data_IF_193709300672
#
_entry.id   IF_193709300672
#
_cell.length_a   1.000
_cell.length_b   1.000
_cell.length_c   1.000
_cell.angle_alpha   90.00
_cell.angle_beta   90.00
_cell.angle_gamma   90.00
#
_symmetry.space_group_name_H-M   'P 1'
#
loop_
_entity.id
_entity.type
_entity.pdbx_description
1 polymer ?
#
# COMPACT_ATOMS: atom_id res chain seq x y z
N UNK A 1 -14.51 -56.06 -1.38
CA UNK A 1 -13.70 -55.03 -2.07
C UNK A 1 -14.32 -54.40 -2.26
N UNK A 2 -13.52 -52.82 -2.12
CA UNK A 2 -13.45 -51.83 -3.02
C UNK A 2 -12.70 -50.80 -2.46
N UNK A 3 -11.52 -50.92 -2.80
CA UNK A 3 -10.44 -50.12 -2.56
C UNK A 3 -10.94 -48.63 -2.83
N UNK A 4 -10.76 -47.89 -2.02
CA UNK A 4 -11.34 -46.40 -2.66
C UNK A 4 -9.52 -45.81 -3.36
N UNK A 5 -9.82 -45.21 -3.92
CA UNK A 5 -8.35 -45.05 -5.18
C UNK A 5 -7.74 -44.09 -4.48
N UNK A 6 -6.61 -43.85 -3.64
CA UNK A 6 -6.19 -42.50 -3.09
C UNK A 6 -5.64 -41.54 -3.92
N UNK A 7 -6.05 -42.21 -5.51
CA UNK A 7 -5.55 -41.02 -7.20
C UNK A 7 -6.11 -40.24 -7.15
N UNK A 8 -6.52 -39.06 -6.77
CA UNK A 8 -7.13 -38.19 -6.99
C UNK A 8 -7.28 -36.71 -6.16
N UNK A 9 -6.04 -36.03 -5.67
CA UNK A 9 -6.17 -35.56 -4.79
C UNK A 9 -5.37 -34.17 -5.97
N UNK A 10 -6.09 -33.92 -7.14
CA UNK A 10 -5.53 -32.90 -7.90
C UNK A 10 -5.26 -31.42 -7.55
N UNK A 11 -3.66 -31.44 -7.79
CA UNK A 11 -3.18 -30.17 -7.44
C UNK A 11 -3.96 -28.92 -6.38
N UNK A 12 -4.15 -29.12 -5.53
CA UNK A 12 -5.11 -27.80 -5.12
C UNK A 12 -4.32 -26.31 -5.44
N UNK A 13 -4.13 -25.95 -6.77
CA UNK A 13 -3.33 -24.75 -7.06
C UNK A 13 -4.44 -23.65 -5.70
N UNK A 14 -3.62 -23.08 -4.83
CA UNK A 14 -3.88 -21.77 -4.15
C UNK A 14 -4.41 -21.02 -5.11
N UNK A 15 -5.58 -20.70 -4.01
CA UNK A 15 -5.69 -18.89 -4.66
C UNK A 15 -4.86 -17.76 -5.39
N UNK A 16 -3.67 -17.90 -4.57
CA UNK A 16 -1.88 -17.49 -4.86
C UNK A 16 -1.79 -17.93 -5.74
N UNK A 17 -1.19 -19.02 -6.03
CA UNK A 17 -0.56 -19.31 -6.90
C UNK A 17 -1.61 -19.26 -8.54
N UNK A 18 -2.97 -19.32 -8.34
CA UNK A 18 -3.45 -18.68 -9.58
C UNK A 18 -3.79 -17.36 -9.83
N UNK A 19 -3.66 -16.46 -9.40
CA UNK A 19 -3.71 -15.18 -9.01
C UNK A 19 -2.09 -14.57 -9.73
N UNK A 20 -1.20 -15.28 -8.92
CA UNK A 20 0.46 -15.18 -9.95
C UNK A 20 0.70 -15.78 -11.02
N UNK A 21 -0.29 -16.85 -11.38
CA UNK A 21 -0.14 -16.96 -13.19
C UNK A 21 -0.93 -16.00 -14.13
N UNK A 22 -1.99 -14.75 -13.21
CA UNK A 22 -2.38 -13.90 -14.12
C UNK A 22 -1.39 -12.55 -14.18
N UNK A 23 -1.17 -12.48 -16.03
CA UNK A 23 0.05 -11.33 -16.55
C UNK A 23 -0.09 -9.94 -15.32
N UNK A 24 -1.47 -9.39 -15.36
CA UNK A 24 -1.68 -8.17 -14.91
C UNK A 24 -1.69 -8.22 -13.82
N UNK A 25 -1.60 -9.26 -12.47
CA UNK A 25 -1.26 -9.51 -10.73
C UNK A 25 0.52 -9.21 -11.09
N UNK A 26 1.20 -10.04 -11.82
CA UNK A 26 2.63 -9.69 -11.74
C UNK A 26 2.86 -8.39 -12.30
N UNK A 27 2.38 -7.63 -13.65
CA UNK A 27 2.18 -6.33 -13.67
C UNK A 27 2.39 -5.14 -12.51
N UNK A 28 1.29 -5.71 -11.89
CA UNK A 28 0.72 -4.53 -10.80
C UNK A 28 2.10 -5.09 -9.72
N UNK A 29 2.42 -5.94 -9.57
CA UNK A 29 3.48 -5.90 -8.51
C UNK A 29 4.59 -5.70 -8.42
N UNK A 30 4.76 -5.37 -9.98
CA UNK A 30 6.18 -4.82 -10.44
C UNK A 30 6.28 -3.78 -10.60
N UNK A 31 4.97 -2.95 -10.73
CA UNK A 31 4.85 -1.54 -10.63
C UNK A 31 5.12 -0.77 -8.88
N UNK A 32 4.36 -1.68 -8.64
CA UNK A 32 4.06 -1.04 -7.06
C UNK A 32 6.14 -1.29 -6.52
N UNK A 33 6.45 -2.11 -6.66
CA UNK A 33 7.76 -2.47 -6.53
C UNK A 33 8.52 -1.49 -7.23
N UNK A 34 8.60 -1.15 -8.51
CA UNK A 34 9.45 0.20 -9.18
C UNK A 34 8.94 1.61 -8.62
N UNK A 35 7.80 1.51 -8.08
CA UNK A 35 7.16 2.96 -7.17
C UNK A 35 7.93 3.20 -5.88
N UNK A 36 8.11 2.24 -5.37
CA UNK A 36 8.34 1.94 -4.28
C UNK A 36 9.97 2.34 -4.11
N UNK A 37 10.63 2.12 -5.39
CA UNK A 37 11.87 2.62 -5.16
C UNK A 37 11.78 3.92 -5.55
N UNK A 38 10.98 4.67 -6.60
CA UNK A 38 11.16 5.63 -6.56
C UNK A 38 10.61 6.72 -5.34
N UNK A 39 9.80 6.51 -4.73
CA UNK A 39 9.67 7.01 -3.20
C UNK A 39 10.65 7.22 -2.45
N UNK A 40 11.47 5.94 -2.67
CA UNK A 40 12.54 6.48 -1.50
C UNK A 40 13.50 7.19 -2.27
N UNK A 41 13.84 7.26 -3.48
CA UNK A 41 14.79 7.97 -4.11
C UNK A 41 13.89 9.41 -4.58
N UNK A 42 12.95 9.72 -4.17
CA UNK A 42 11.94 10.78 -4.06
C UNK A 42 12.38 11.66 -2.49
N UNK A 43 12.47 11.07 -1.72
CA UNK A 43 12.23 11.13 0.15
C UNK A 43 13.56 11.60 0.31
N UNK A 44 14.75 10.76 -0.46
CA UNK A 44 16.10 10.51 -0.61
C UNK A 44 16.55 12.42 -0.97
N UNK A 45 16.05 12.94 -2.03
CA UNK A 45 16.15 13.54 -2.74
C UNK A 45 15.66 15.09 -2.12
N UNK A 46 15.02 15.22 -0.44
CA UNK A 46 14.60 15.85 0.25
C UNK A 46 15.20 15.72 1.36
N UNK A 47 16.14 15.11 1.67
CA UNK A 47 16.94 14.54 3.10
C UNK A 47 16.35 13.94 3.61
N UNK A 48 15.29 12.66 3.58
CA UNK A 48 14.44 12.41 4.34
C UNK A 48 14.91 10.51 4.25
N UNK A 49 15.26 10.02 5.38
CA UNK A 49 15.70 8.74 5.42
C UNK A 49 14.57 7.75 5.57
N UNK A 50 14.09 6.88 4.68
CA UNK A 50 13.31 5.98 4.88
C UNK A 50 13.64 4.56 5.20
N UNK A 51 12.94 3.74 6.03
CA UNK A 51 12.80 2.35 5.92
C UNK A 51 11.99 1.44 5.14
N UNK A 52 12.08 0.86 4.09
CA UNK A 52 11.81 -0.06 3.16
C UNK A 52 11.50 -1.64 3.57
N UNK A 53 10.23 -2.03 3.26
CA UNK A 53 9.64 -2.98 4.04
C UNK A 53 9.94 -3.28 5.17
N UNK A 54 9.65 -2.39 6.43
CA UNK A 54 9.77 -2.08 7.28
C UNK A 54 8.62 -3.63 8.33
N UNK A 55 9.42 -4.18 9.22
CA UNK A 55 9.30 -5.34 9.68
C UNK A 55 8.65 -4.44 11.10
N UNK A 56 7.35 -4.59 11.43
CA UNK A 56 6.63 -4.53 12.69
C UNK A 56 5.90 -5.68 13.20
N UNK A 57 6.84 -6.36 13.68
CA UNK A 57 6.76 -8.21 14.02
C UNK A 57 6.24 -8.78 13.22
N UNK A 58 4.26 -9.07 12.65
CA UNK A 58 3.95 -10.02 12.08
C UNK A 58 3.32 -8.59 10.79
N UNK A 59 3.73 -7.38 10.71
CA UNK A 59 3.31 -7.03 9.97
C UNK A 59 4.77 -6.06 9.04
N UNK A 60 4.18 -6.12 7.68
CA UNK A 60 5.47 -5.45 7.12
C UNK A 60 4.72 -3.81 6.07
N UNK A 61 5.64 -3.26 6.36
CA UNK A 61 4.73 -1.93 6.05
C UNK A 61 5.70 -1.23 4.75
N UNK A 62 5.23 -1.13 3.75
CA UNK A 62 5.50 -0.65 2.39
C UNK A 62 7.08 0.33 2.53
N UNK A 63 6.55 1.45 3.84
CA UNK A 63 7.90 2.40 3.49
C UNK A 63 7.51 3.03 4.94
N UNK A 64 8.46 3.58 5.51
CA UNK A 64 8.61 4.33 7.30
C UNK A 64 9.15 5.14 7.05
N UNK A 65 9.18 6.19 7.53
CA UNK A 65 9.90 7.71 7.18
C UNK A 65 9.69 8.29 8.90
N UNK A 66 10.65 9.41 9.32
CA UNK A 66 10.52 10.33 9.86
C UNK A 66 10.84 11.78 9.23
N UNK A 67 10.17 12.62 9.80
CA UNK A 67 10.54 14.15 9.12
C UNK A 67 9.98 15.12 10.05
N UNK A 68 11.12 15.67 10.60
CA UNK A 68 11.00 16.25 12.20
C UNK A 68 10.64 15.08 12.75
N UNK A 69 9.80 15.71 13.85
CA UNK A 69 8.64 15.25 14.88
C UNK A 69 7.66 13.69 14.52
N UNK A 70 7.39 14.05 13.06
CA UNK A 70 6.76 12.97 12.52
C UNK A 70 6.59 11.46 12.07
N UNK A 71 6.46 10.87 12.58
CA UNK A 71 6.95 8.82 11.65
C UNK A 71 5.74 8.81 10.97
N UNK A 72 5.89 8.71 9.60
CA UNK A 72 5.16 8.42 8.92
C UNK A 72 4.79 7.20 8.70
N UNK A 73 3.82 6.22 8.21
CA UNK A 73 3.44 4.49 7.90
C UNK A 73 3.00 5.11 6.07
N UNK A 74 3.78 4.69 5.27
CA UNK A 74 3.67 4.62 4.00
C UNK A 74 3.04 3.18 3.30
N UNK A 75 2.12 3.56 2.70
CA UNK A 75 1.28 2.15 2.22
C UNK A 75 1.31 2.76 0.66
N UNK A 76 2.11 1.68 -0.60
CA UNK A 76 1.94 1.85 -1.46
C UNK A 76 1.48 1.05 -2.44
N UNK A 77 0.74 1.32 -3.62
CA UNK A 77 -0.30 0.55 -4.18
C UNK A 77 -0.32 1.26 -5.57
N UNK A 78 -0.67 0.60 -6.47
CA UNK A 78 -0.24 0.62 -8.31
C UNK A 78 -1.33 -0.12 -9.01
N UNK A 79 -2.59 -0.18 -8.21
CA UNK A 79 -3.82 -1.04 -8.92
C UNK A 79 -4.85 -0.39 -9.78
N UNK A 80 -5.70 -0.96 -10.92
CA UNK A 80 -5.95 -0.30 -11.70
C UNK A 80 -6.82 1.23 -12.06
N UNK A 81 -6.86 1.20 -10.70
CA UNK A 81 -7.36 2.73 -10.04
C UNK A 81 -7.33 3.68 -8.99
N UNK A 82 -6.83 4.74 -8.15
CA UNK A 82 -6.73 5.63 -7.39
C UNK A 82 -7.95 4.79 -6.13
N UNK A 83 -9.20 4.67 -6.42
CA UNK A 83 -10.02 4.51 -5.49
C UNK A 83 -9.28 3.00 -5.08
N UNK A 84 -8.94 1.90 -6.15
CA UNK A 84 -8.75 0.54 -5.78
C UNK A 84 -7.46 0.55 -4.66
N UNK A 85 -6.57 1.64 -5.16
CA UNK A 85 -5.83 1.96 -3.96
C UNK A 85 -5.74 2.74 -2.67
N UNK A 86 -6.94 3.40 -2.89
CA UNK A 86 -7.28 3.40 -1.17
C UNK A 86 -8.05 2.56 -0.98
N UNK A 87 -9.06 1.61 -1.27
CA UNK A 87 -9.25 0.50 -1.12
C UNK A 87 -8.43 -0.28 -0.47
N UNK A 88 -7.49 -0.94 -0.80
CA UNK A 88 -6.23 -1.68 -0.81
C UNK A 88 -5.76 -1.53 0.56
N UNK A 89 -5.00 0.30 0.06
CA UNK A 89 -4.15 1.12 1.42
C UNK A 89 -4.81 0.92 2.67
N UNK A 90 -6.06 1.58 2.95
CA UNK A 90 -6.38 1.80 3.75
C UNK A 90 -6.91 0.94 4.83
N UNK A 91 -7.03 -0.53 4.78
CA UNK A 91 -7.09 -1.51 5.78
C UNK A 91 -5.67 -2.04 5.85
N UNK A 92 -4.71 -1.87 5.62
CA UNK A 92 -3.50 -2.05 5.99
C UNK A 92 -2.95 -0.76 7.01
N UNK A 93 -3.43 0.53 6.79
CA UNK A 93 -3.02 1.30 6.92
C UNK A 93 -4.01 1.45 8.67
N UNK A 94 -5.16 0.98 8.50
CA UNK A 94 -5.82 0.83 10.17
C UNK A 94 -5.22 -0.21 10.71
N UNK A 95 -5.30 -1.22 9.81
CA UNK A 95 -4.44 -2.45 10.88
C UNK A 95 -2.75 -1.65 11.85
N UNK A 96 -2.07 -1.36 11.23
CA UNK A 96 -1.05 -1.06 11.65
C UNK A 96 -1.16 0.36 12.89
N UNK A 97 -2.95 0.90 12.65
CA UNK A 97 -3.21 1.95 13.64
C UNK A 97 -3.35 1.48 14.85
N UNK A 98 -4.54 0.57 14.39
CA UNK A 98 -5.38 0.03 15.61
C UNK A 98 -4.88 -1.35 16.18
N UNK A 99 -4.37 -2.70 15.53
CA UNK A 99 -4.50 -3.97 15.97
C UNK A 99 -3.53 -3.98 16.94
N UNK A 100 -4.08 -4.82 17.87
CA UNK A 100 -3.84 -4.50 19.36
C UNK A 100 -2.12 -5.62 18.67
N UNK A 101 -1.48 -5.97 17.87
CA UNK A 101 -0.20 -6.45 17.64
C UNK A 101 0.46 -5.91 17.17
N UNK A 102 0.04 -4.37 16.49
CA UNK A 102 1.07 -3.51 15.64
C UNK A 102 1.83 -2.96 16.82
N UNK A 103 3.25 -2.80 16.72
CA UNK A 103 4.21 -2.52 18.40
C UNK A 103 4.25 -0.63 18.04
N UNK A 104 4.19 -0.44 16.72
CA UNK A 104 4.57 1.30 16.74
C UNK A 104 3.56 1.77 15.41
N UNK A 105 1.92 2.62 16.49
CA UNK A 105 1.32 3.36 15.38
C UNK A 105 2.14 4.58 15.10
N UNK A 106 1.61 5.37 13.85
CA UNK A 106 2.27 6.34 12.91
C UNK A 106 1.58 7.37 13.73
N UNK A 107 2.32 8.41 13.76
CA UNK A 107 1.92 9.90 13.68
C UNK A 107 0.89 10.51 12.75
N UNK A 108 1.51 10.06 11.33
CA UNK A 108 0.80 10.23 10.20
C UNK A 108 1.06 9.06 9.23
N UNK A 109 -0.50 8.33 9.03
CA UNK A 109 -0.74 7.90 7.53
C UNK A 109 -0.42 8.10 6.00
N UNK A 110 -0.05 7.53 5.44
CA UNK A 110 0.04 8.13 4.34
C UNK A 110 -0.39 6.88 2.54
N UNK A 111 -0.73 6.94 2.34
CA UNK A 111 -1.78 6.36 0.94
C UNK A 111 -0.44 6.89 -0.37
N UNK A 112 0.28 5.91 -0.80
CA UNK A 112 0.97 6.55 -1.99
C UNK A 112 0.45 5.79 -3.44
N UNK A 113 -0.46 6.64 -4.23
CA UNK A 113 -0.94 6.11 -5.50
C UNK A 113 0.09 6.17 -6.19
N UNK A 114 -0.07 5.22 -7.40
CA UNK A 114 0.34 5.00 -8.48
C UNK A 114 -0.41 5.37 -9.60
N UNK A 115 -1.69 5.34 -9.32
CA UNK A 115 -2.91 6.79 -10.06
C UNK A 115 -2.79 7.85 -9.73
N UNK A 116 -3.30 8.71 -10.42
CA UNK A 116 -3.63 10.26 -10.48
C UNK A 116 -5.31 10.39 -10.02
N UNK A 117 -5.56 11.03 -9.08
CA UNK A 117 -6.78 10.78 -8.32
C UNK A 117 -7.58 11.84 -9.08
N UNK A 118 -8.92 11.44 -9.19
CA UNK A 118 -10.19 12.10 -9.82
C UNK A 118 -10.66 13.01 -8.65
N UNK A 119 -11.71 13.84 -9.29
CA UNK A 119 -12.37 14.95 -8.12
C UNK A 119 -12.98 13.76 -7.13
N UNK A 120 -13.35 12.91 -7.19
CA UNK A 120 -14.19 12.03 -6.70
C UNK A 120 -13.66 11.34 -5.48
N UNK A 121 -12.64 10.30 -6.00
CA UNK A 121 -11.47 10.14 -4.97
C UNK A 121 -10.85 10.79 -4.24
N UNK A 122 -10.43 12.61 -4.44
CA UNK A 122 -10.50 13.54 -3.61
C UNK A 122 -11.31 13.35 -2.48
N UNK A 123 -12.57 13.69 -2.84
CA UNK A 123 -14.15 13.96 -1.98
C UNK A 123 -13.86 12.47 -1.42
N UNK A 124 -13.75 11.18 -1.88
CA UNK A 124 -13.94 10.44 -1.02
C UNK A 124 -12.74 9.75 0.06
N UNK A 125 -11.54 10.70 0.05
CA UNK A 125 -10.52 10.58 0.43
C UNK A 125 -10.76 11.22 2.25
N UNK A 126 -11.54 12.66 1.63
CA UNK A 126 -11.87 13.69 2.44
C UNK A 126 -12.46 12.89 3.46
N UNK A 127 -14.10 12.55 3.26
CA UNK A 127 -14.77 11.81 4.20
C UNK A 127 -14.25 10.23 4.46
N UNK A 128 -13.12 10.25 4.18
CA UNK A 128 -12.84 8.63 5.12
C UNK A 128 -11.86 9.46 6.50
N UNK A 129 -11.16 10.35 5.88
CA UNK A 129 -10.50 11.16 7.05
C UNK A 129 -11.52 11.94 7.83
N UNK A 130 -12.55 12.31 7.74
CA UNK A 130 -13.21 13.10 8.57
C UNK A 130 -14.15 12.26 9.63
N UNK A 131 -14.52 10.75 8.84
CA UNK A 131 -15.49 9.85 9.45
C UNK A 131 -14.53 8.88 10.79
N UNK A 132 -13.36 8.44 10.01
CA UNK A 132 -12.58 7.59 11.07
C UNK A 132 -11.80 8.43 11.94
N UNK A 133 -11.69 9.88 12.14
CA UNK A 133 -10.44 10.56 12.76
C UNK A 133 -9.28 10.28 12.54
N UNK A 134 -8.84 10.14 11.15
CA UNK A 134 -7.52 9.56 10.61
C UNK A 134 -6.87 10.45 10.64
N UNK A 135 -5.03 10.42 11.25
CA UNK A 135 -4.07 11.06 10.84
C UNK A 135 -3.31 11.31 8.94
N UNK A 136 -4.38 10.61 8.07
CA UNK A 136 -4.26 10.38 6.52
C UNK A 136 -4.02 11.48 5.72
N UNK A 137 -3.04 11.08 5.15
CA UNK A 137 -2.50 11.98 3.88
C UNK A 137 -2.02 11.18 2.37
N UNK A 138 -2.97 11.70 1.53
CA UNK A 138 -2.50 11.01 0.19
C UNK A 138 -1.55 11.88 -0.71
N UNK A 139 -0.49 10.98 -1.73
CA UNK A 139 0.21 10.89 -2.60
C UNK A 139 0.44 10.61 -3.85
N UNK A 140 0.54 10.89 -4.77
CA UNK A 140 0.48 10.46 -6.10
C UNK A 140 1.74 10.20 -7.06
N UNK A 141 1.70 9.60 -7.67
CA UNK A 141 3.32 9.64 -8.85
C UNK A 141 2.42 10.21 -9.78
N UNK A 142 3.35 11.07 -10.07
CA UNK A 142 3.35 12.24 -11.21
C UNK A 142 3.68 11.47 -12.58
N UNK A 143 3.05 12.17 -13.48
CA UNK A 143 3.09 11.31 -15.04
C UNK A 143 4.72 11.23 -15.14
N UNK A 144 5.18 12.14 -15.39
CA UNK A 144 6.53 11.59 -15.31
C UNK A 144 7.53 11.00 -14.91
N UNK A 145 6.60 10.43 -13.28
CA UNK A 145 7.65 9.68 -12.25
C UNK A 145 8.82 9.74 -11.57
N UNK A 146 8.90 11.53 -11.84
CA UNK A 146 9.66 11.88 -11.28
C UNK A 146 9.54 12.77 -9.82
N UNK A 147 8.34 12.81 -9.46
CA UNK A 147 7.99 13.75 -8.45
C UNK A 147 6.21 12.69 -7.69
N UNK A 148 6.14 13.42 -6.73
CA UNK A 148 4.98 12.63 -5.65
C UNK A 148 4.06 13.73 -4.74
N UNK A 149 2.89 14.07 -5.72
CA UNK A 149 2.40 15.46 -5.46
C UNK A 149 1.38 15.14 -4.30
N UNK A 150 0.80 16.07 -3.71
CA UNK A 150 -0.03 16.13 -2.74
C UNK A 150 -1.32 16.14 -3.23
N UNK A 151 -2.69 15.59 -2.53
CA UNK A 151 -3.55 16.30 -2.87
C UNK A 151 -4.18 17.46 -1.48
N UNK A 152 -3.95 18.47 -2.61
CA UNK A 152 -4.93 19.67 -1.26
C UNK A 152 -6.38 19.40 -0.58
N UNK A 153 -6.36 20.05 0.23
CA UNK A 153 -7.57 19.60 1.57
C UNK A 153 -8.62 21.15 1.30
#
# INVERSE_FOLDING_TARGET
MLKLNEEAITDVITATEIRRKCPEFNTMVLNEAQMEQRFQQWLQRQNIKCNAQDRDGLFRRDVTFTKGDIYTIAELKHTSSTRQDIEAAIGQLLRYQLYPLAQKPGDELLIVSGNIPEKEDIQWLKLIKERLDLPLSFLYESEGKNDFLSVED
#
